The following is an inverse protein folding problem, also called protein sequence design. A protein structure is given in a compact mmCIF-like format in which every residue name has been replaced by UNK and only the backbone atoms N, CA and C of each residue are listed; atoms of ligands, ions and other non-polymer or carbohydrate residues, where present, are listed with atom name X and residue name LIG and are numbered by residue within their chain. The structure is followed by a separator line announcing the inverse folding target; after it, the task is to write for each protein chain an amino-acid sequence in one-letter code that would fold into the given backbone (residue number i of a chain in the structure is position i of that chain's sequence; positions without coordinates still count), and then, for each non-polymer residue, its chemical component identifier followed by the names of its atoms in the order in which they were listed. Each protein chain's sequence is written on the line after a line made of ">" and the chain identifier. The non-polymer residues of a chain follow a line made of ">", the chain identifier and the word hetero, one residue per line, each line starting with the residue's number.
data_IF_428733636566
#
_entry.id   IF_428733636566
#
_cell.length_a   1.000
_cell.length_b   1.000
_cell.length_c   1.000
_cell.angle_alpha   90.00
_cell.angle_beta   90.00
_cell.angle_gamma   90.00
#
_symmetry.space_group_name_H-M   'P 1'
#
loop_
_entity.id
_entity.type
_entity.pdbx_description
1 polymer ?
#
# COMPACT_ATOMS: atom_id res chain seq x y z
N UNK A 1 1.79 7.80 -5.64
CA UNK A 1 2.91 7.42 -4.34
C UNK A 1 2.91 6.01 -4.37
N UNK A 2 4.29 5.65 -4.76
CA UNK A 2 4.51 4.23 -5.38
C UNK A 2 4.30 3.31 -3.97
N UNK A 3 3.49 2.01 -4.47
CA UNK A 3 3.33 0.71 -3.25
C UNK A 3 4.90 0.10 -3.91
N UNK A 4 6.46 -0.21 -3.08
CA UNK A 4 7.02 -0.88 -3.20
C UNK A 4 6.90 -1.89 -2.33
N UNK A 5 6.98 -3.02 -2.73
CA UNK A 5 6.75 -4.26 -1.54
C UNK A 5 8.23 -4.90 -1.23
N UNK A 6 8.49 -4.24 0.07
CA UNK A 6 9.70 -4.10 1.11
C UNK A 6 10.56 -5.60 0.22
N UNK A 7 11.38 -5.81 0.04
CA UNK A 7 12.39 -6.60 -0.73
C UNK A 7 12.33 -8.07 0.24
N UNK A 8 11.74 -9.25 0.39
CA UNK A 8 12.41 -9.83 1.04
C UNK A 8 13.57 -10.53 0.73
N UNK A 9 14.83 -10.68 1.20
CA UNK A 9 16.19 -10.91 1.28
C UNK A 9 16.68 -12.25 0.73
N UNK A 10 17.43 -11.74 -0.19
CA UNK A 10 17.87 -12.64 -1.02
C UNK A 10 19.20 -13.62 -0.77
N UNK A 11 18.35 -14.46 -1.28
CA UNK A 11 19.15 -15.98 -2.21
C UNK A 11 19.04 -17.39 -2.48
N UNK A 12 18.38 -17.78 -3.56
CA UNK A 12 19.17 -18.60 -4.35
C UNK A 12 18.74 -18.69 -5.82
N UNK A 13 19.89 -19.08 -6.52
CA UNK A 13 20.07 -19.73 -8.11
C UNK A 13 18.99 -20.09 -8.51
N UNK A 14 18.23 -20.45 -9.22
CA UNK A 14 18.23 -21.62 -10.13
C UNK A 14 17.65 -21.16 -11.90
N UNK A 15 18.53 -21.23 -12.90
CA UNK A 15 18.67 -21.04 -14.10
C UNK A 15 17.67 -21.88 -14.78
N UNK A 16 17.04 -22.18 -15.49
CA UNK A 16 16.45 -22.65 -16.63
C UNK A 16 14.89 -22.38 -16.71
N UNK A 17 14.70 -21.88 -17.96
CA UNK A 17 13.34 -21.68 -18.67
C UNK A 17 12.23 -20.40 -18.77
N UNK A 18 12.67 -19.56 -19.33
CA UNK A 18 11.26 -18.55 -19.93
C UNK A 18 10.68 -17.89 -18.86
N UNK A 19 11.33 -17.18 -17.53
CA UNK A 19 10.97 -16.28 -17.18
C UNK A 19 10.91 -14.54 -17.13
N UNK A 20 9.57 -14.48 -18.44
CA UNK A 20 9.65 -13.08 -18.65
C UNK A 20 9.28 -12.36 -17.51
N UNK A 21 10.28 -12.07 -16.62
CA UNK A 21 10.11 -11.45 -15.03
C UNK A 21 9.41 -9.63 -15.45
N UNK A 22 8.29 -9.59 -15.29
CA UNK A 22 7.68 -8.44 -15.90
C UNK A 22 7.68 -8.11 -14.19
N UNK A 23 8.29 -6.80 -13.92
CA UNK A 23 8.79 -5.87 -12.97
C UNK A 23 7.05 -5.11 -13.08
N UNK A 24 6.25 -5.93 -12.05
CA UNK A 24 4.93 -5.00 -12.02
C UNK A 24 5.07 -4.09 -10.96
N UNK A 25 4.59 -3.04 -10.74
CA UNK A 25 4.80 -1.87 -9.75
C UNK A 25 3.13 -1.26 -9.32
N UNK A 26 2.93 -1.27 -8.35
CA UNK A 26 1.61 -1.00 -7.49
C UNK A 26 1.62 0.70 -7.74
N UNK A 27 0.91 1.39 -8.09
CA UNK A 27 0.77 2.80 -7.85
C UNK A 27 -0.36 3.29 -7.12
N UNK A 28 -0.20 3.62 -5.62
CA UNK A 28 -1.21 4.98 -5.39
C UNK A 28 -1.94 6.08 -5.49
N UNK A 29 -2.75 5.90 -5.93
CA UNK A 29 -3.49 7.24 -6.26
C UNK A 29 -4.74 7.50 -5.42
N UNK A 30 -4.97 8.53 -4.46
CA UNK A 30 -5.65 9.16 -3.86
C UNK A 30 -6.42 10.32 -4.46
N UNK A 31 -7.40 10.60 -4.57
CA UNK A 31 -7.76 11.85 -4.78
C UNK A 31 -8.13 12.77 -3.22
N UNK A 32 -8.37 13.88 -3.23
CA UNK A 32 -9.17 14.21 -1.97
C UNK A 32 -10.11 14.51 -1.81
N UNK A 33 -10.54 13.95 -2.85
CA UNK A 33 -12.24 13.98 -2.80
C UNK A 33 -13.14 12.57 -2.69
N UNK A 34 -12.00 11.42 -3.37
CA UNK A 34 -13.11 10.19 -3.94
C UNK A 34 -12.13 9.24 -3.22
N UNK A 35 -12.64 7.68 -3.23
CA UNK A 35 -11.99 6.77 -2.61
C UNK A 35 -10.01 6.93 -3.64
N UNK A 36 -9.42 6.08 -2.73
CA UNK A 36 -7.86 5.63 -3.36
C UNK A 36 -8.37 4.51 -4.05
N UNK A 37 -7.67 5.07 -5.68
CA UNK A 37 -7.51 4.20 -6.57
C UNK A 37 -6.11 3.18 -6.96
N UNK A 38 -6.24 2.07 -6.66
CA UNK A 38 -4.73 1.39 -6.98
C UNK A 38 -4.38 0.83 -9.06
N UNK A 39 -3.13 1.56 -9.16
CA UNK A 39 -3.12 0.94 -10.36
C UNK A 39 -1.78 0.28 -10.44
N UNK A 40 -2.16 -0.41 -11.34
CA UNK A 40 -0.87 -1.98 -11.78
C UNK A 40 -0.65 -0.85 -12.91
N UNK A 41 1.20 -0.89 -12.68
CA UNK A 41 2.11 -0.28 -13.55
C UNK A 41 3.11 -1.59 -13.92
N UNK A 42 3.22 -2.23 -14.97
CA UNK A 42 3.78 -2.55 -15.87
C UNK A 42 4.16 -2.76 -17.30
N UNK A 43 5.68 -3.16 -17.16
CA UNK A 43 6.77 -2.89 -18.42
C UNK A 43 6.70 -3.88 -19.25
N UNK A 44 5.59 -3.72 -20.37
CA UNK A 44 5.99 -4.62 -21.70
C UNK A 44 6.37 -4.53 -23.16
N UNK A 45 7.09 -5.03 -23.78
CA UNK A 45 7.44 -4.74 -24.87
C UNK A 45 8.15 -3.24 -25.35
N UNK A 46 8.90 -2.87 -23.81
CA UNK A 46 9.86 -1.47 -24.09
C UNK A 46 8.75 0.04 -24.02
N UNK A 47 7.57 -0.85 -23.57
CA UNK A 47 6.19 0.44 -23.07
C UNK A 47 6.08 -0.11 -21.74
N UNK A 48 5.58 1.16 -21.61
CA UNK A 48 5.21 1.85 -20.06
C UNK A 48 3.82 1.71 -20.06
N UNK A 49 3.16 0.53 -19.45
CA UNK A 49 1.69 1.08 -19.49
C UNK A 49 0.97 0.75 -18.09
N UNK A 50 -0.96 1.15 -18.07
CA UNK A 50 -1.22 1.21 -16.91
C UNK A 50 -2.43 0.95 -16.48
N UNK A 51 -3.33 0.37 -15.75
CA UNK A 51 -4.18 0.04 -16.08
C UNK A 51 -4.88 0.41 -14.55
N UNK A 52 -6.11 0.35 -14.41
CA UNK A 52 -6.91 0.87 -13.06
C UNK A 52 -6.81 -0.20 -12.40
N UNK A 53 -6.41 -0.93 -11.24
CA UNK A 53 -7.09 -2.20 -11.21
C UNK A 53 -7.53 -2.42 -9.69
N UNK A 54 -8.02 -1.36 -9.06
CA UNK A 54 -8.88 -1.32 -7.92
C UNK A 54 -9.45 -0.29 -7.39
N UNK A 55 -10.13 0.07 -6.65
CA UNK A 55 -10.08 1.31 -5.42
C UNK A 55 -10.34 0.15 -3.83
N UNK A 56 -10.12 1.09 -2.96
CA UNK A 56 -10.04 1.46 -1.65
C UNK A 56 -11.21 1.58 -0.94
N UNK A 57 -12.38 0.98 -0.64
CA UNK A 57 -13.75 1.68 -0.66
C UNK A 57 -13.63 2.39 0.55
N UNK A 58 -14.50 3.05 0.93
CA UNK A 58 -14.82 3.92 2.57
C UNK A 58 -13.53 4.72 2.59
N UNK A 59 -12.58 5.10 1.99
CA UNK A 59 -11.51 5.78 2.21
C UNK A 59 -11.67 6.98 1.75
N UNK A 60 -12.92 7.27 1.08
CA UNK A 60 -13.63 8.95 0.85
C UNK A 60 -14.32 9.47 2.17
N UNK A 61 -14.33 8.52 2.68
CA UNK A 61 -15.28 8.67 4.10
C UNK A 61 -14.14 9.42 4.83
N UNK A 62 -13.20 9.17 4.88
CA UNK A 62 -11.88 10.47 5.78
C UNK A 62 -11.61 10.86 4.83
N UNK A 63 -10.52 11.84 5.05
CA UNK A 63 -9.77 12.83 4.86
C UNK A 63 -8.70 12.66 3.68
N UNK A 64 -7.68 13.61 3.27
CA UNK A 64 -6.55 13.47 2.44
C UNK A 64 -5.57 12.12 2.93
N UNK A 65 -5.56 11.00 1.97
CA UNK A 65 -4.39 10.20 2.21
C UNK A 65 -3.21 11.02 1.87
N UNK A 66 -1.92 10.30 3.03
CA UNK A 66 -0.89 11.54 2.61
C UNK A 66 0.28 10.36 2.68
N UNK A 67 0.20 9.13 2.43
CA UNK A 67 0.70 7.96 2.69
C UNK A 67 0.48 6.52 2.46
N UNK A 68 0.93 5.54 1.80
CA UNK A 68 0.71 4.30 1.68
C UNK A 68 1.73 3.45 1.59
N UNK A 69 1.72 2.01 1.92
CA UNK A 69 2.49 0.86 1.62
C UNK A 69 1.98 -0.34 1.72
N UNK A 70 2.67 -1.56 1.22
CA UNK A 70 2.40 -2.87 1.18
C UNK A 70 2.92 -3.32 2.55
N UNK A 71 2.38 -4.07 3.88
CA UNK A 71 2.35 -4.44 4.63
C UNK A 71 2.39 -6.27 4.95
N UNK A 72 3.16 -7.29 4.46
CA UNK A 72 2.33 -8.66 4.47
C UNK A 72 1.49 -8.27 3.12
N UNK A 73 0.23 -9.07 3.76
CA UNK A 73 -0.67 -9.30 2.43
C UNK A 73 -1.77 -8.10 2.78
N UNK A 74 -1.28 -6.69 3.07
CA UNK A 74 -2.44 -5.95 3.37
C UNK A 74 -1.82 -4.19 3.16
N UNK A 75 -2.41 -3.61 2.53
CA UNK A 75 -2.06 -2.23 2.24
C UNK A 75 -2.36 -1.34 3.59
N UNK A 76 -1.28 -0.75 3.64
CA UNK A 76 -1.35 0.16 4.76
C UNK A 76 -1.68 1.90 4.36
N UNK A 77 -2.42 2.51 4.88
CA UNK A 77 -2.82 3.61 4.32
C UNK A 77 -2.90 4.97 5.57
N UNK A 78 -2.27 5.82 5.46
CA UNK A 78 -1.78 7.23 6.16
C UNK A 78 -2.74 8.82 5.60
N UNK A 79 -3.93 8.73 7.15
CA UNK A 79 -4.62 9.89 6.43
C UNK A 79 -4.23 11.03 7.23
N UNK A 80 -4.70 12.56 6.95
CA UNK A 80 -4.36 13.74 7.70
C UNK A 80 -4.77 13.77 8.77
N UNK A 81 -6.24 13.38 8.88
CA UNK A 81 -6.60 12.94 10.24
C UNK A 81 -6.09 12.24 11.40
N UNK A 82 -4.70 11.51 10.93
CA UNK A 82 -3.98 10.71 11.73
C UNK A 82 -4.71 9.42 12.09
N UNK A 83 -4.87 8.80 11.41
CA UNK A 83 -5.33 7.27 11.24
C UNK A 83 -4.51 6.56 10.02
N UNK A 84 -4.50 5.31 10.18
CA UNK A 84 -4.04 4.46 9.36
C UNK A 84 -5.48 3.35 9.37
N UNK A 85 -5.38 2.94 7.79
CA UNK A 85 -6.39 1.93 7.45
C UNK A 85 -5.68 1.21 6.85
N UNK A 86 -6.03 0.06 7.34
CA UNK A 86 -5.70 -1.58 6.39
C UNK A 86 -6.27 -2.59 5.60
N UNK A 87 -5.95 -2.62 4.60
CA UNK A 87 -6.78 -3.17 3.34
C UNK A 87 -6.39 -4.19 3.10
N UNK A 88 -6.91 -6.06 2.61
CA UNK A 88 -6.24 -6.75 2.54
C UNK A 88 -5.99 -6.25 0.87
N UNK A 89 -4.78 -6.91 0.72
CA UNK A 89 -4.02 -6.79 -0.42
C UNK A 89 -3.83 -8.11 -1.69
N UNK A 90 -5.39 -8.66 -1.07
CA UNK A 90 -5.94 -9.82 -2.16
C UNK A 90 -6.74 -9.06 -3.09
N UNK A 91 -5.36 -8.87 -3.95
CA UNK A 91 -6.46 -8.01 -5.70
C UNK A 91 -7.78 -8.94 -6.85
N UNK A 92 -8.39 -10.38 -6.06
CA UNK A 92 -9.22 -10.79 -6.41
C UNK A 92 -10.66 -10.04 -6.10
N UNK A 93 -10.78 -9.09 -5.14
CA UNK A 93 -12.22 -8.50 -4.95
C UNK A 93 -12.00 -6.68 -5.02
N UNK A 94 -13.43 -7.19 -6.54
CA UNK A 94 -13.50 -5.66 -7.08
C UNK A 94 -13.69 -4.15 -6.30
N UNK A 95 -14.05 -4.22 -4.92
CA UNK A 95 -13.88 -3.88 -3.53
C UNK A 95 -13.17 -4.31 -2.55
N UNK A 96 -11.89 -3.31 -1.83
CA UNK A 96 -11.63 -3.79 -0.65
C UNK A 96 -12.39 -2.92 0.83
N UNK A 97 -12.61 -3.75 1.55
CA UNK A 97 -13.00 -3.01 2.51
C UNK A 97 -12.03 -2.77 3.82
N UNK A 98 -12.02 -1.87 4.63
CA UNK A 98 -11.50 -1.73 5.62
C UNK A 98 -11.23 -2.53 6.53
N UNK A 99 -10.12 -3.68 6.44
CA UNK A 99 -9.44 -4.59 7.68
C UNK A 99 -9.75 -3.96 9.08
N UNK A 100 -8.73 -2.81 9.31
CA UNK A 100 -8.46 -2.47 10.56
C UNK A 100 -8.30 -0.98 10.33
N UNK A 101 -8.22 -0.19 11.48
CA UNK A 101 -7.83 0.94 11.51
C UNK A 101 -6.87 1.60 13.17
N UNK A 102 -5.91 2.22 12.69
CA UNK A 102 -5.43 2.55 14.10
C UNK A 102 -5.47 4.33 13.89
N UNK A 103 -5.30 4.72 15.33
CA UNK A 103 -5.66 6.36 15.73
C UNK A 103 -4.34 6.58 16.48
N UNK A 104 -3.63 8.17 15.29
CA UNK A 104 -2.17 8.28 15.98
C UNK A 104 -2.47 10.27 16.69
N UNK A 105 -3.67 10.38 16.55
CA UNK A 105 -4.48 11.43 17.09
C UNK A 105 -3.39 12.57 16.28
N UNK A 106 -2.59 12.78 15.22
CA UNK A 106 -1.89 13.64 14.97
C UNK A 106 -1.35 13.32 12.88
N UNK A 107 -1.98 14.07 12.11
CA UNK A 107 -1.56 14.15 10.67
C UNK A 107 -0.36 13.18 10.39
N UNK A 108 -0.71 11.99 9.70
CA UNK A 108 0.37 11.26 9.22
C UNK A 108 1.08 11.76 7.95
N UNK A 109 2.78 11.94 7.99
CA UNK A 109 3.40 12.41 7.01
C UNK A 109 3.57 11.35 6.12
N UNK A 110 4.36 10.54 6.63
CA UNK A 110 5.05 9.07 5.65
C UNK A 110 4.65 7.74 6.66
N UNK A 111 4.37 6.56 6.07
CA UNK A 111 4.51 5.28 6.68
C UNK A 111 5.74 4.81 5.65
N UNK A 112 5.83 3.74 6.79
CA UNK A 112 7.30 2.85 5.95
C UNK A 112 7.27 1.27 6.01
N UNK A 113 7.71 0.24 6.04
CA UNK A 113 7.31 -1.10 6.22
C UNK A 113 8.41 -1.35 7.18
N UNK A 114 8.24 -1.43 8.63
CA UNK A 114 9.55 -1.87 9.56
C UNK A 114 9.68 -3.44 9.43
N UNK A 115 8.74 -4.54 9.50
CA UNK A 115 8.77 -6.10 8.86
C UNK A 115 7.27 -6.25 8.65
N UNK A 116 7.41 -7.62 8.25
CA UNK A 116 5.68 -8.28 7.93
C UNK A 116 4.69 -7.92 8.73
N UNK A 117 4.49 -7.31 9.76
CA UNK A 117 3.44 -7.38 10.62
C UNK A 117 3.50 -6.11 11.00
N UNK A 118 4.69 -4.61 10.74
CA UNK A 118 4.71 -3.76 11.46
C UNK A 118 5.06 -2.79 10.36
N UNK A 119 4.89 -1.43 10.49
CA UNK A 119 5.20 -0.25 10.11
C UNK A 119 5.38 0.91 10.93
N UNK A 120 6.64 1.54 10.27
CA UNK A 120 6.71 3.07 10.91
C UNK A 120 5.75 3.96 10.49
N UNK A 121 5.29 4.49 10.88
CA UNK A 121 4.08 6.43 10.99
C UNK A 121 5.07 7.47 11.51
N UNK A 122 5.07 8.31 10.41
CA UNK A 122 5.49 9.76 10.96
C UNK A 122 4.36 10.48 11.14
N UNK A 123 4.30 11.10 12.14
CA UNK A 123 3.21 12.06 12.34
C UNK A 123 3.52 13.27 13.04
N UNK A 124 2.97 14.47 12.58
CA UNK A 124 3.38 15.67 12.57
C UNK A 124 3.89 15.38 14.62
N UNK A 125 3.23 14.86 15.12
CA UNK A 125 3.71 14.44 17.04
C UNK A 125 4.56 13.76 16.66
N UNK A 126 5.72 13.21 16.08
CA UNK A 126 6.49 11.92 16.19
C UNK A 126 6.66 10.63 15.16
N UNK A 127 7.40 9.84 15.48
CA UNK A 127 7.93 8.17 15.27
C UNK A 127 6.76 7.72 16.11
N UNK A 128 5.47 6.91 15.51
CA UNK A 128 5.06 5.85 15.84
C UNK A 128 5.17 4.44 14.93
N UNK A 129 5.14 3.30 16.49
CA UNK A 129 5.40 2.15 15.65
C UNK A 129 4.04 1.77 15.51
N UNK A 130 3.07 0.98 14.59
CA UNK A 130 2.48 0.38 14.18
C UNK A 130 2.36 -1.26 13.59
N UNK A 131 1.14 -1.84 14.45
CA UNK A 131 1.23 -3.60 14.26
C UNK A 131 -0.11 -3.97 13.49
N UNK A 132 0.17 -4.25 12.30
CA UNK A 132 -0.65 -4.43 11.63
C UNK A 132 -1.62 -5.83 12.34
N UNK A 133 -3.26 -5.96 12.18
CA UNK A 133 -3.30 -6.89 12.92
C UNK A 133 -3.89 -8.13 12.74
N UNK A 134 -3.19 -9.00 13.32
CA UNK A 134 -3.63 -10.49 13.06
C UNK A 134 -4.53 -10.84 12.76
N UNK A 135 -5.32 -11.31 11.10
CA UNK A 135 -6.53 -12.10 11.09
C UNK A 135 -6.12 -13.63 11.49
#
# INVERSE_FOLDING_TARGET
>A
MFLDRASSDSQKLVKDGDSNYHDEKFLVISSTLGPVAVWKCFYEADMLSWNNDFFLSQSEQFDTITSACIVGDSIAIGTYSGKILFYSSNCDLASHEIMSMTKIHAPIVSVKVLNKNALYALSTAGLHTVTRPCS
#
